data_IF_779545421955
#
_entry.id   IF_779545421955
#
_cell.length_a   1.000
_cell.length_b   1.000
_cell.length_c   1.000
_cell.angle_alpha   90.00
_cell.angle_beta   90.00
_cell.angle_gamma   90.00
#
_symmetry.space_group_name_H-M   'P 1'
#
loop_
_entity.id
_entity.type
_entity.pdbx_description
1 polymer ?
#
# COMPACT_ATOMS: atom_id res chain seq x y z
N UNK A 1 5.00 -29.01 5.16
CA UNK A 1 5.43 -27.65 6.06
C UNK A 1 5.21 -26.59 5.13
N UNK A 2 4.90 -25.50 5.58
CA UNK A 2 4.53 -24.18 5.29
C UNK A 2 5.61 -23.51 5.80
N UNK A 3 6.87 -23.03 4.99
CA UNK A 3 7.71 -22.41 5.51
C UNK A 3 7.31 -20.88 5.81
N UNK A 4 7.58 -20.33 7.27
CA UNK A 4 7.21 -19.07 7.84
C UNK A 4 7.87 -18.20 6.31
N UNK A 5 6.91 -17.59 6.05
CA UNK A 5 6.49 -15.99 5.25
C UNK A 5 7.10 -14.87 6.35
N UNK A 6 8.35 -15.31 5.79
CA UNK A 6 9.59 -14.16 6.14
C UNK A 6 8.98 -12.82 6.55
N UNK A 7 8.92 -12.30 7.61
CA UNK A 7 7.96 -11.20 7.58
C UNK A 7 8.80 -10.18 7.25
N UNK A 8 8.36 -9.01 6.44
CA UNK A 8 9.35 -8.26 5.59
C UNK A 8 9.99 -7.36 6.35
N UNK A 9 11.39 -7.41 6.56
CA UNK A 9 12.33 -6.60 7.07
C UNK A 9 11.82 -5.09 7.20
N UNK A 10 11.46 -4.97 8.40
CA UNK A 10 11.22 -3.29 9.06
C UNK A 10 12.20 -2.08 8.68
N UNK A 11 13.58 -2.97 8.47
CA UNK A 11 14.73 -1.99 8.73
C UNK A 11 14.79 -1.21 7.72
N UNK A 12 14.41 -2.02 6.26
CA UNK A 12 14.30 -2.35 4.93
C UNK A 12 13.29 -1.37 3.98
N UNK A 13 12.09 -1.70 5.27
CA UNK A 13 10.99 -0.72 5.03
C UNK A 13 11.05 0.94 4.99
N UNK A 14 11.40 0.70 6.48
CA UNK A 14 12.06 2.05 6.92
C UNK A 14 13.11 2.99 5.88
N UNK A 15 13.89 2.29 5.34
CA UNK A 15 15.20 2.90 4.97
C UNK A 15 14.30 3.16 3.54
N UNK A 16 13.78 1.97 2.58
CA UNK A 16 13.13 2.69 0.87
C UNK A 16 11.89 4.26 1.79
N UNK A 17 10.82 3.70 2.49
CA UNK A 17 9.96 5.06 3.17
C UNK A 17 10.75 6.19 2.84
N UNK A 18 12.20 5.92 3.95
CA UNK A 18 13.16 7.23 4.09
C UNK A 18 13.50 7.77 2.54
N UNK A 19 14.01 7.26 2.14
CA UNK A 19 14.57 7.83 0.44
C UNK A 19 12.87 8.80 -0.41
N UNK A 20 11.81 8.33 0.18
CA UNK A 20 10.99 9.46 -0.38
C UNK A 20 10.72 10.76 -0.16
N UNK A 21 11.49 10.86 0.85
CA UNK A 21 11.57 12.38 1.76
C UNK A 21 11.57 13.15 0.51
N UNK A 22 10.79 14.42 0.40
CA UNK A 22 10.91 15.32 -0.51
C UNK A 22 10.09 14.77 -1.54
N UNK A 23 9.39 14.03 -1.57
CA UNK A 23 8.67 13.69 -3.16
C UNK A 23 7.19 14.73 -2.72
N UNK A 24 7.11 15.89 -3.65
CA UNK A 24 5.72 16.57 -3.57
C UNK A 24 4.48 15.99 -3.31
N UNK A 25 3.49 16.28 -2.90
CA UNK A 25 2.28 15.77 -2.07
C UNK A 25 1.28 15.66 -3.57
N UNK A 26 1.03 14.75 -4.47
CA UNK A 26 0.13 14.79 -5.69
C UNK A 26 -0.93 13.57 -5.44
N UNK A 27 -2.31 13.95 -5.97
CA UNK A 27 -3.49 13.40 -5.69
C UNK A 27 -3.36 12.03 -6.26
N UNK A 28 -3.40 10.36 -6.31
CA UNK A 28 -3.18 9.55 -7.01
C UNK A 28 -1.95 9.19 -7.54
N UNK A 29 -1.18 9.79 -7.12
CA UNK A 29 0.36 9.77 -7.83
C UNK A 29 1.31 9.08 -6.64
N UNK A 30 2.47 8.46 -7.20
CA UNK A 30 3.01 7.25 -6.63
C UNK A 30 4.52 7.00 -7.66
N UNK A 31 5.24 8.52 -7.65
CA UNK A 31 6.38 8.47 -8.17
C UNK A 31 7.57 9.00 -7.60
N UNK A 32 8.43 8.45 -7.11
CA UNK A 32 9.54 9.19 -5.85
C UNK A 32 9.99 10.44 -6.44
N UNK A 33 10.27 11.47 -6.13
CA UNK A 33 10.80 12.43 -6.29
C UNK A 33 9.84 13.46 -7.41
N UNK A 34 9.06 12.76 -7.83
CA UNK A 34 7.96 13.67 -8.71
C UNK A 34 6.83 13.98 -7.94
N UNK A 35 6.26 13.13 -7.46
CA UNK A 35 4.68 13.24 -6.50
C UNK A 35 4.04 11.61 -6.05
N UNK A 36 3.63 11.78 -4.67
CA UNK A 36 2.86 10.76 -3.97
C UNK A 36 1.93 11.32 -2.89
N UNK A 37 0.71 10.88 -2.96
CA UNK A 37 -0.10 10.88 -1.57
C UNK A 37 -0.07 9.80 -0.94
N UNK A 38 -0.51 9.35 0.11
CA UNK A 38 -0.80 8.57 1.46
C UNK A 38 -0.71 7.49 1.09
N UNK A 39 -1.43 6.95 0.07
CA UNK A 39 -1.60 5.35 -0.51
C UNK A 39 -0.30 5.24 -1.34
N UNK A 40 0.06 6.61 -2.89
CA UNK A 40 0.71 6.46 -3.09
C UNK A 40 2.25 6.23 -2.77
N UNK A 41 2.55 6.79 -1.45
CA UNK A 41 3.58 6.25 -1.03
C UNK A 41 3.75 4.78 0.07
N UNK A 42 2.82 4.55 0.32
CA UNK A 42 2.39 3.33 0.48
C UNK A 42 2.96 2.33 -0.59
N UNK A 43 2.19 2.09 -1.79
CA UNK A 43 2.09 1.88 -2.91
C UNK A 43 3.61 2.05 -3.19
N UNK A 44 4.19 2.38 -3.33
CA UNK A 44 5.61 3.02 -3.63
C UNK A 44 7.04 1.52 -2.60
N UNK A 45 6.50 1.89 -1.51
CA UNK A 45 7.31 1.27 -0.55
C UNK A 45 7.01 -0.44 -0.90
N UNK A 46 5.89 -0.68 -1.22
CA UNK A 46 5.14 -2.29 -1.54
C UNK A 46 6.45 -2.76 -2.61
N UNK A 47 6.05 -1.72 -4.02
CA UNK A 47 7.25 -2.29 -5.05
C UNK A 47 8.24 -2.53 -4.70
N UNK A 48 8.69 -1.61 -4.09
CA UNK A 48 10.64 -2.08 -3.40
C UNK A 48 10.90 -3.08 -2.91
N UNK A 49 10.05 -3.09 -1.59
CA UNK A 49 9.99 -4.34 -0.95
C UNK A 49 9.50 -5.82 -0.83
N UNK A 50 8.36 -5.59 -1.40
CA UNK A 50 7.60 -6.93 -2.13
C UNK A 50 7.61 -7.03 -3.71
N UNK A 51 7.60 -6.13 -4.49
CA UNK A 51 7.47 -6.32 -5.94
C UNK A 51 5.95 -6.19 -6.41
N UNK A 52 5.46 -6.09 -7.97
CA UNK A 52 4.97 -5.68 -8.01
C UNK A 52 3.52 -5.44 -7.32
N UNK A 53 2.63 -4.39 -7.80
CA UNK A 53 1.48 -4.20 -7.10
C UNK A 53 0.55 -5.35 -7.19
N UNK A 54 -0.15 -6.18 -6.27
CA UNK A 54 -1.34 -7.66 -7.31
C UNK A 54 -2.56 -6.74 -7.60
N UNK A 55 -3.03 -5.73 -7.46
CA UNK A 55 -3.97 -5.25 -8.13
C UNK A 55 -3.92 -3.83 -8.91
N UNK A 56 -4.41 -3.56 -9.70
CA UNK A 56 -4.38 -2.51 -9.87
C UNK A 56 -5.47 -1.54 -9.34
N UNK A 57 -4.90 -0.10 -8.69
CA UNK A 57 -5.63 0.74 -7.57
C UNK A 57 -6.25 1.56 -8.53
N UNK A 58 -7.73 0.97 -8.91
CA UNK A 58 -9.11 2.34 -9.15
C UNK A 58 -8.34 3.90 -8.93
N UNK A 59 -9.05 4.77 -9.89
CA UNK A 59 -9.23 6.33 -9.46
C UNK A 59 -9.83 6.31 -7.72
N UNK A 60 -9.63 7.38 -7.11
CA UNK A 60 -9.98 6.82 -5.79
C UNK A 60 -9.86 8.58 -5.04
N UNK A 61 -10.88 8.69 -4.55
CA UNK A 61 -11.01 10.32 -3.31
C UNK A 61 -10.30 10.69 -2.42
N UNK A 62 -10.19 11.49 -1.91
CA UNK A 62 -9.01 11.70 -0.52
C UNK A 62 -10.55 11.22 0.27
N UNK A 63 -11.36 10.91 0.52
CA UNK A 63 -12.62 10.40 1.60
C UNK A 63 -12.40 8.84 1.37
N UNK A 64 -11.91 8.12 0.27
CA UNK A 64 -11.95 6.76 0.13
C UNK A 64 -11.56 5.87 0.71
N UNK A 65 -12.82 4.97 1.70
CA UNK A 65 -12.53 4.12 2.45
C UNK A 65 -13.25 4.83 3.94
N UNK A 66 -13.47 6.28 3.83
CA UNK A 66 -14.12 6.94 4.71
C UNK A 66 -15.74 7.19 4.92
N UNK A 67 -16.08 7.43 3.42
CA UNK A 67 -17.89 7.33 3.24
C UNK A 67 -18.14 6.68 2.22
N UNK A 68 -19.07 6.15 2.57
CA UNK A 68 -19.93 5.22 1.37
C UNK A 68 -20.60 4.49 2.12
N UNK A 69 -20.97 3.43 1.53
CA UNK A 69 -21.69 1.86 2.06
C UNK A 69 -20.43 0.96 1.68
N UNK A 70 -19.40 1.14 1.48
CA UNK A 70 -18.42 -0.20 0.89
C UNK A 70 -17.53 0.09 1.86
N UNK A 71 -16.53 -0.93 2.69
CA UNK A 71 -15.67 -1.66 3.49
C UNK A 71 -14.30 -1.79 2.63
N UNK A 72 -13.79 -0.73 2.06
CA UNK A 72 -12.75 -0.89 1.24
C UNK A 72 -11.59 -1.69 1.45
N UNK A 73 -11.08 -1.47 2.99
CA UNK A 73 -10.12 -2.35 3.63
C UNK A 73 -10.53 -3.57 3.58
N UNK A 74 -11.91 -3.93 4.39
CA UNK A 74 -12.50 -5.16 4.23
C UNK A 74 -12.08 -6.17 3.38
N UNK A 75 -12.83 -5.62 1.78
CA UNK A 75 -12.95 -5.98 0.40
C UNK A 75 -11.92 -6.56 0.35
N UNK A 76 -10.67 -5.61 0.16
CA UNK A 76 -9.23 -5.97 0.08
C UNK A 76 -8.63 -6.96 0.59
N UNK A 77 -9.02 -6.87 2.09
CA UNK A 77 -8.59 -7.72 3.35
C UNK A 77 -8.64 -9.29 2.63
N UNK A 78 -9.86 -9.31 2.81
CA UNK A 78 -10.73 -10.49 1.91
C UNK A 78 -9.78 -11.30 1.24
N UNK A 79 -9.54 -10.45 -0.23
CA UNK A 79 -8.84 -11.28 -1.09
C UNK A 79 -7.44 -11.30 -1.14
N UNK A 80 -7.07 -10.88 0.19
CA UNK A 80 -5.55 -11.25 0.23
C UNK A 80 -5.28 -11.74 1.61
N UNK A 81 -6.10 -12.15 2.30
CA UNK A 81 -5.97 -12.36 3.56
C UNK A 81 -6.46 -14.27 3.49
N UNK A 82 -6.63 -15.07 4.21
CA UNK A 82 -7.62 -16.08 5.10
C UNK A 82 -8.32 -15.48 5.91
N UNK A 83 -9.55 -15.24 5.27
CA UNK A 83 -10.60 -14.71 6.48
C UNK A 83 -10.77 -15.89 7.87
N UNK A 84 -11.02 -15.17 9.07
CA UNK A 84 -10.68 -16.16 10.30
C UNK A 84 -12.66 -16.19 10.69
N UNK A 85 -13.11 -16.90 11.15
CA UNK A 85 -14.19 -16.81 11.85
C UNK A 85 -13.91 -16.04 12.91
N UNK A 86 -15.33 -15.53 13.51
CA UNK A 86 -14.80 -14.50 15.01
C UNK A 86 -15.00 -15.38 16.20
#
# INVERSE_FOLDING_TARGET
MTQPLASADPARAIAIARSWLGTPYHDQASLRGVGCDCLGLARGVWREVVGPERFPIPPYSRDWGETGPREVLAEGARAMMIEVSP
#
